data_IF_756518717535
#
_entry.id   IF_756518717535
#
_cell.length_a   1.000
_cell.length_b   1.000
_cell.length_c   1.000
_cell.angle_alpha   90.00
_cell.angle_beta   90.00
_cell.angle_gamma   90.00
#
_symmetry.space_group_name_H-M   'P 1'
#
loop_
_entity.id
_entity.type
_entity.pdbx_description
1 polymer ?
#
# COMPACT_ATOMS: atom_id res chain seq x y z
N UNK A 1 8.63 -33.99 7.35
CA UNK A 1 7.43 -33.37 8.65
C UNK A 1 8.03 -33.22 9.81
N UNK A 2 9.24 -33.12 10.50
CA UNK A 2 9.30 -32.86 11.94
C UNK A 2 9.29 -31.34 11.71
N UNK A 3 9.08 -30.31 11.03
CA UNK A 3 9.38 -29.07 11.06
C UNK A 3 8.37 -28.70 11.62
N UNK A 4 7.16 -29.06 11.49
CA UNK A 4 5.64 -28.48 11.34
C UNK A 4 4.82 -29.19 12.44
N UNK A 5 5.61 -30.06 13.36
CA UNK A 5 5.25 -31.54 14.10
C UNK A 5 4.10 -30.63 15.35
N UNK A 6 4.63 -29.79 15.65
CA UNK A 6 3.58 -28.54 16.23
C UNK A 6 3.02 -27.85 16.26
N UNK A 7 3.35 -27.13 14.41
CA UNK A 7 1.99 -26.86 13.77
C UNK A 7 1.20 -27.57 13.87
N UNK A 8 1.07 -28.97 13.14
CA UNK A 8 0.33 -29.71 12.65
C UNK A 8 -0.51 -30.32 13.81
N UNK A 9 0.20 -30.57 15.42
CA UNK A 9 -1.02 -30.53 16.45
C UNK A 9 -1.66 -29.46 16.76
N UNK A 10 -2.24 -28.54 15.88
CA UNK A 10 -3.03 -27.41 16.12
C UNK A 10 -4.09 -27.63 15.18
N UNK A 11 -3.39 -27.18 13.56
CA UNK A 11 -4.04 -27.62 12.90
C UNK A 11 -4.50 -28.71 11.60
N UNK A 12 -3.65 -29.85 12.14
CA UNK A 12 -3.68 -31.39 11.95
C UNK A 12 -3.52 -31.29 10.28
N UNK A 13 -3.09 -32.40 9.99
CA UNK A 13 -2.46 -32.95 8.61
C UNK A 13 -2.97 -31.88 6.89
N UNK A 14 -4.33 -31.98 7.61
CA UNK A 14 -4.67 -31.14 5.99
C UNK A 14 -4.56 -29.49 6.35
N UNK A 15 -4.68 -29.47 7.36
CA UNK A 15 -4.28 -27.87 7.90
C UNK A 15 -3.00 -27.46 6.76
N UNK A 16 -2.04 -28.01 7.31
CA UNK A 16 -0.51 -28.10 7.05
C UNK A 16 -0.41 -27.88 5.36
N UNK A 17 -1.58 -29.03 5.22
CA UNK A 17 -1.57 -29.25 3.36
C UNK A 17 -1.98 -28.35 3.05
N UNK A 18 -3.14 -27.63 3.20
CA UNK A 18 -3.55 -26.13 2.07
C UNK A 18 -2.47 -25.51 2.55
N UNK A 19 -2.09 -25.26 3.76
CA UNK A 19 -0.97 -24.12 3.81
C UNK A 19 -0.01 -24.36 3.13
N UNK A 20 0.50 -25.47 2.44
CA UNK A 20 2.06 -25.85 1.87
C UNK A 20 1.40 -25.83 0.63
N UNK A 21 0.39 -25.94 0.24
CA UNK A 21 -0.31 -25.58 -0.94
C UNK A 21 -0.59 -24.13 -1.55
N UNK A 22 -0.64 -22.86 -0.67
CA UNK A 22 -1.04 -21.66 -0.93
C UNK A 22 0.29 -21.51 -1.19
N UNK A 23 -0.46 -20.15 -2.62
CA UNK A 23 0.66 -18.90 -2.97
C UNK A 23 -0.21 -17.72 -2.38
N UNK A 24 0.91 -16.93 -1.70
CA UNK A 24 0.80 -15.43 -1.21
C UNK A 24 1.35 -14.52 -1.82
N UNK A 25 0.82 -13.56 -1.94
CA UNK A 25 1.77 -12.27 -2.59
C UNK A 25 1.41 -11.52 -1.72
N UNK A 26 2.76 -10.74 -0.96
CA UNK A 26 3.23 -9.53 -0.68
C UNK A 26 3.57 -8.26 -0.91
N UNK A 27 2.45 -7.43 -1.04
CA UNK A 27 3.10 -5.83 -1.75
C UNK A 27 3.49 -4.80 -0.61
N UNK A 28 4.38 -4.79 -0.33
CA UNK A 28 5.50 -4.02 0.89
C UNK A 28 6.25 -4.97 1.54
N UNK A 29 7.76 -4.83 1.69
CA UNK A 29 8.44 -5.31 3.00
C UNK A 29 8.33 -4.68 4.08
N UNK A 30 7.88 -3.70 4.36
CA UNK A 30 8.25 -2.61 5.40
C UNK A 30 7.88 -2.97 6.89
N UNK A 31 7.27 -2.17 7.71
CA UNK A 31 7.19 -2.70 9.18
C UNK A 31 6.38 -3.73 9.13
N UNK A 32 5.46 -3.52 8.50
CA UNK A 32 3.91 -4.64 8.61
C UNK A 32 5.02 -6.11 7.31
N UNK A 33 4.79 -6.05 6.19
CA UNK A 33 5.38 -7.05 5.11
C UNK A 33 6.33 -7.78 5.84
N UNK A 34 7.57 -7.21 6.31
CA UNK A 34 8.14 -8.40 7.12
C UNK A 34 8.23 -9.45 7.45
N UNK A 35 7.46 -8.99 9.15
CA UNK A 35 6.81 -9.64 9.78
C UNK A 35 5.93 -10.84 9.32
N UNK A 36 4.79 -10.19 8.12
CA UNK A 36 3.99 -11.15 7.51
C UNK A 36 4.90 -12.40 6.77
N UNK A 37 5.83 -11.90 6.00
CA UNK A 37 6.72 -12.81 5.28
C UNK A 37 7.91 -13.85 6.09
N UNK A 38 8.03 -13.33 7.10
CA UNK A 38 8.66 -14.05 8.10
C UNK A 38 7.76 -15.68 8.67
N UNK A 39 6.86 -15.11 9.27
CA UNK A 39 5.99 -15.97 9.76
C UNK A 39 5.61 -16.85 8.52
N UNK A 40 4.73 -16.45 7.31
CA UNK A 40 4.15 -17.02 6.44
C UNK A 40 5.21 -18.32 6.18
N UNK A 41 6.43 -18.04 5.60
CA UNK A 41 7.23 -18.69 5.70
C UNK A 41 8.02 -19.54 6.45
N UNK A 42 7.53 -19.03 7.41
CA UNK A 42 8.09 -20.35 9.27
C UNK A 42 7.11 -21.39 8.62
N UNK A 43 5.69 -21.25 8.91
CA UNK A 43 4.48 -21.36 9.14
C UNK A 43 4.38 -22.43 7.85
N UNK A 44 5.04 -22.82 6.52
CA UNK A 44 5.49 -23.50 5.32
C UNK A 44 4.41 -23.32 4.51
N UNK A 45 3.80 -21.58 4.07
CA UNK A 45 3.41 -21.33 2.68
C UNK A 45 3.95 -22.09 1.37
N UNK A 46 3.38 -22.54 0.47
CA UNK A 46 3.60 -23.27 -0.72
C UNK A 46 5.08 -22.28 -1.16
N UNK A 47 4.39 -20.70 -1.56
CA UNK A 47 5.19 -19.95 -2.41
C UNK A 47 4.58 -18.81 -1.87
N UNK A 48 5.59 -17.88 -1.77
CA UNK A 48 5.45 -16.47 -1.26
C UNK A 48 5.80 -15.53 -2.28
N UNK A 49 5.33 -14.51 -3.00
CA UNK A 49 5.68 -13.84 -4.07
C UNK A 49 5.56 -12.50 -3.02
N UNK A 50 7.04 -11.79 -3.08
CA UNK A 50 7.60 -10.77 -2.60
C UNK A 50 7.67 -9.56 -3.60
N UNK A 51 6.73 -8.67 -3.43
CA UNK A 51 7.35 -6.97 -4.23
C UNK A 51 6.88 -6.04 -3.33
N UNK A 52 8.44 -5.59 -3.50
CA UNK A 52 8.84 -4.26 -3.01
C UNK A 52 10.19 -3.64 -3.51
N UNK A 53 9.95 -2.18 -4.06
CA UNK A 53 11.01 -1.29 -4.92
C UNK A 53 12.21 -0.46 -4.25
N UNK A 54 11.70 -0.67 -2.96
CA UNK A 54 12.82 -0.44 -2.19
C UNK A 54 13.94 -1.01 -2.10
N UNK A 55 15.13 0.14 -1.01
CA UNK A 55 16.24 -0.29 -0.66
C UNK A 55 16.26 -0.48 0.91
N UNK A 56 16.46 -1.19 1.42
CA UNK A 56 17.20 -1.61 3.20
C UNK A 56 17.85 -0.19 3.20
N UNK A 57 16.94 0.64 4.30
CA UNK A 57 17.81 1.53 4.69
C UNK A 57 18.03 1.80 5.99
N UNK A 58 19.10 2.91 7.05
CA UNK A 58 19.11 2.50 7.78
C UNK A 58 18.30 3.22 9.23
N UNK A 59 17.02 4.21 8.44
CA UNK A 59 16.63 4.90 9.10
C UNK A 59 14.92 3.49 9.21
N UNK A 60 14.90 2.68 8.78
CA UNK A 60 14.03 1.32 8.56
C UNK A 60 14.28 0.38 9.66
N UNK A 61 15.69 -0.02 9.69
CA UNK A 61 15.98 -1.05 10.22
C UNK A 61 15.15 -1.52 12.34
N UNK A 62 14.49 0.01 12.80
CA UNK A 62 14.28 -0.04 13.92
C UNK A 62 12.50 -0.90 13.97
N UNK A 63 12.12 -0.85 12.84
CA UNK A 63 11.05 -1.49 12.39
C UNK A 63 10.79 -2.73 11.97
N UNK A 64 11.75 -3.13 10.86
CA UNK A 64 12.04 -3.76 9.58
C UNK A 64 12.75 -4.92 9.98
N UNK A 65 12.75 -5.85 11.24
CA UNK A 65 13.41 -6.29 11.63
C UNK A 65 13.71 -7.89 10.61
N UNK A 66 13.18 -7.90 9.30
CA UNK A 66 13.86 -9.28 8.24
C UNK A 66 15.10 -8.86 7.82
N UNK A 67 15.45 -7.58 8.18
CA UNK A 67 16.79 -7.01 7.43
C UNK A 67 17.59 -6.81 8.99
N UNK A 68 19.12 -6.65 8.47
CA UNK A 68 19.89 -5.92 9.21
C UNK A 68 21.13 -4.99 8.80
N UNK A 69 22.03 -4.27 9.82
CA UNK A 69 22.77 -3.57 8.90
C UNK A 69 23.93 -3.68 8.06
N UNK A 70 24.14 -5.10 7.82
CA UNK A 70 24.89 -5.31 6.41
C UNK A 70 23.83 -5.19 5.42
N UNK A 71 22.89 -4.96 5.65
CA UNK A 71 21.94 -5.47 4.32
C UNK A 71 21.85 -4.16 3.68
N UNK A 72 21.90 -3.10 4.53
CA UNK A 72 22.01 -1.62 3.31
C UNK A 72 22.18 -1.45 2.10
N UNK A 73 21.54 -0.72 1.61
CA UNK A 73 21.52 -0.61 0.18
C UNK A 73 21.04 -1.77 -0.36
N UNK A 74 20.97 -3.14 -0.56
CA UNK A 74 20.00 -3.76 -0.81
C UNK A 74 18.56 -3.83 -1.21
N UNK A 75 18.15 -4.42 -2.28
CA UNK A 75 16.48 -4.46 -2.39
C UNK A 75 16.17 -5.43 -1.31
N UNK A 76 15.19 -4.70 -1.03
CA UNK A 76 14.38 -5.37 0.43
C UNK A 76 13.97 -6.73 -0.45
N UNK A 77 13.06 -6.86 -1.57
CA UNK A 77 12.74 -8.31 -2.27
C UNK A 77 13.34 -8.98 -2.14
N UNK A 78 14.79 -9.10 -2.98
CA UNK A 78 16.02 -9.71 -3.27
C UNK A 78 16.30 -10.53 -1.58
N UNK A 79 17.04 -9.22 -0.51
CA UNK A 79 17.05 -9.94 0.57
C UNK A 79 16.65 -10.60 1.07
N UNK A 80 15.00 -10.24 1.32
CA UNK A 80 14.17 -10.96 1.81
C UNK A 80 13.89 -12.65 1.28
N UNK A 81 14.15 -12.63 -0.16
CA UNK A 81 14.51 -14.04 -0.52
C UNK A 81 15.11 -14.64 0.24
N UNK A 82 16.52 -14.10 0.00
CA UNK A 82 17.56 -14.65 0.64
C UNK A 82 17.70 -14.91 2.18
N UNK A 83 16.71 -14.51 2.78
CA UNK A 83 16.83 -14.50 4.50
C UNK A 83 15.80 -15.72 4.58
N UNK A 84 14.75 -15.42 3.81
CA UNK A 84 13.38 -16.61 3.86
C UNK A 84 13.79 -17.71 3.69
N UNK A 85 14.74 -17.88 2.82
CA UNK A 85 14.72 -19.39 1.71
C UNK A 85 16.05 -19.96 3.41
N UNK A 86 16.92 -19.21 3.67
CA UNK A 86 16.86 -19.54 5.03
C UNK A 86 16.26 -20.19 6.05
N UNK A 87 15.01 -19.70 6.44
CA UNK A 87 14.37 -20.37 7.45
C UNK A 87 13.70 -20.76 6.87
N UNK A 88 13.53 -21.38 6.03
CA UNK A 88 12.45 -22.49 4.99
C UNK A 88 12.78 -23.01 3.62
N UNK A 89 13.54 -23.81 3.53
CA UNK A 89 13.64 -24.43 1.86
C UNK A 89 12.78 -24.92 1.22
N UNK A 90 11.89 -25.81 2.27
CA UNK A 90 10.39 -25.89 1.29
C UNK A 90 9.28 -25.16 0.78
N UNK A 91 9.88 -23.88 1.34
CA UNK A 91 8.74 -22.63 0.92
C UNK A 91 9.70 -22.01 -1.02
N UNK A 92 8.62 -21.96 -1.64
CA UNK A 92 9.62 -21.00 -2.83
C UNK A 92 9.24 -19.81 -2.55
N UNK A 93 10.14 -18.92 -2.29
CA UNK A 93 10.34 -17.40 -2.36
C UNK A 93 10.85 -16.88 -3.84
N UNK A 94 9.81 -15.76 -4.14
CA UNK A 94 10.01 -15.05 -5.86
C UNK A 94 9.92 -13.72 -4.85
N UNK A 95 11.05 -12.67 -5.51
CA UNK A 95 11.14 -11.35 -5.64
C UNK A 95 11.02 -10.73 -6.39
N UNK A 96 10.21 -9.63 -6.42
CA UNK A 96 10.37 -8.77 -7.47
C UNK A 96 10.53 -7.47 -6.76
N UNK A 97 11.64 -6.63 -7.43
CA UNK A 97 11.99 -5.47 -7.04
C UNK A 97 11.32 -3.80 -7.92
N UNK A 98 10.44 -4.13 -8.34
CA UNK A 98 9.54 -3.64 -8.74
C UNK A 98 7.77 -3.10 -8.23
N UNK A 99 7.95 -1.43 -8.33
CA UNK A 99 6.84 -1.12 -7.71
C UNK A 99 5.48 -1.73 -8.56
N UNK A 100 4.66 -1.83 -7.11
CA UNK A 100 2.89 -2.27 -7.39
C UNK A 100 2.35 -1.12 -8.43
N UNK A 101 2.41 -1.43 -9.97
CA UNK A 101 1.48 -0.64 -10.41
C UNK A 101 0.58 -1.75 -11.06
N UNK A 102 -0.57 -0.91 -12.17
CA UNK A 102 -1.57 -1.79 -13.07
C UNK A 102 -1.05 -2.85 -13.44
N UNK A 103 0.18 -2.35 -14.48
CA UNK A 103 0.34 -3.70 -15.65
C UNK A 103 1.10 -4.52 -14.80
N UNK A 104 1.56 -4.52 -14.20
CA UNK A 104 2.55 -5.37 -12.87
C UNK A 104 1.58 -6.23 -12.41
N UNK A 105 0.99 -5.45 -11.32
CA UNK A 105 -0.21 -6.04 -10.53
C UNK A 105 -1.16 -6.86 -11.69
N UNK A 106 -1.65 -6.84 -12.19
CA UNK A 106 -2.47 -7.10 -12.70
C UNK A 106 -2.19 -8.29 -13.72
N UNK A 107 -1.22 -8.54 -14.03
CA UNK A 107 -0.23 -10.09 -14.74
C UNK A 107 -0.27 -10.72 -13.75
N UNK A 108 0.58 -10.75 -12.56
CA UNK A 108 1.00 -11.45 -11.93
C UNK A 108 -0.61 -11.65 -10.18
N UNK A 109 -1.76 -11.20 -10.37
CA UNK A 109 -2.53 -11.81 -9.05
C UNK A 109 -3.23 -12.73 -9.90
N UNK A 110 -3.40 -13.19 -11.16
CA UNK A 110 -4.48 -14.25 -11.30
C UNK A 110 -4.01 -15.06 -10.64
N UNK A 111 -2.64 -15.61 -10.66
CA UNK A 111 -2.58 -17.12 -10.17
C UNK A 111 -1.93 -17.64 -8.46
N UNK A 112 -2.81 -16.61 -7.49
CA UNK A 112 -2.82 -16.15 -6.11
C UNK A 112 -3.67 -16.77 -5.49
N UNK A 113 -3.59 -17.30 -4.16
CA UNK A 113 -4.85 -17.56 -3.36
C UNK A 113 -5.32 -16.21 -2.80
N UNK A 114 -4.29 -15.55 -2.08
CA UNK A 114 -4.09 -14.20 -1.38
C UNK A 114 -2.88 -13.03 -1.75
N UNK A 115 -3.33 -11.48 -1.64
CA UNK A 115 -2.75 -10.94 -1.31
C UNK A 115 -2.55 -10.22 -0.42
N UNK A 116 -1.56 -10.18 0.29
CA UNK A 116 -1.87 -8.73 1.52
C UNK A 116 -0.38 -7.30 1.45
N UNK A 117 -1.59 -6.44 1.98
CA UNK A 117 -1.36 -5.38 1.75
C UNK A 117 -0.26 -4.90 2.73
N UNK A 118 1.24 -4.82 2.52
CA UNK A 118 1.78 -4.17 3.56
C UNK A 118 2.55 -3.16 3.84
N UNK A 119 1.69 -2.15 2.48
CA UNK A 119 2.14 -0.97 2.42
C UNK A 119 1.98 0.18 3.46
N UNK A 120 2.47 1.09 3.11
CA UNK A 120 2.16 2.24 4.25
C UNK A 120 1.20 3.51 3.49
N UNK A 121 1.09 3.41 2.18
CA UNK A 121 0.43 4.28 1.56
C UNK A 121 -0.82 3.78 1.02
N UNK A 122 -1.68 4.44 1.01
CA UNK A 122 -3.85 4.48 0.23
C UNK A 122 -3.11 4.45 -1.19
N UNK A 123 -2.61 4.94 -2.33
CA UNK A 123 -2.22 4.49 -3.87
C UNK A 123 -2.61 3.19 -4.26
N UNK A 124 -1.31 2.22 -3.49
CA UNK A 124 -0.78 1.09 -3.54
C UNK A 124 -2.37 0.37 -3.32
N UNK A 125 -2.74 0.63 -1.60
CA UNK A 125 -3.69 -0.18 -1.39
C UNK A 125 -5.06 -0.19 -2.45
N UNK A 126 -5.52 1.43 -2.93
CA UNK A 126 -6.61 1.17 -3.71
C UNK A 126 -6.56 0.55 -4.89
N UNK A 127 -4.86 0.72 -5.72
CA UNK A 127 -4.58 -0.59 -6.50
C UNK A 127 -4.80 -2.06 -6.38
N UNK A 128 -4.53 -2.27 -4.96
CA UNK A 128 -4.32 -3.91 -4.79
C UNK A 128 -6.06 -4.29 -4.59
N UNK A 129 -6.72 -3.38 -3.87
CA UNK A 129 -8.34 -3.60 -4.08
C UNK A 129 -9.20 -3.62 -5.80
N UNK A 130 -8.39 -2.67 -6.77
CA UNK A 130 -8.95 -2.84 -7.69
C UNK A 130 -9.04 -3.65 -8.51
N UNK A 131 -7.67 -4.26 -8.55
CA UNK A 131 -6.65 -5.44 -8.97
C UNK A 131 -7.49 -6.21 -8.76
N UNK A 132 -7.97 -6.88 -7.03
CA UNK A 132 -8.74 -7.96 -6.74
C UNK A 132 -9.75 -7.76 -7.42
N UNK A 133 -10.57 -6.74 -6.95
CA UNK A 133 -11.82 -6.89 -7.67
C UNK A 133 -12.56 -7.53 -9.33
N UNK A 134 -11.18 -6.82 -9.87
CA UNK A 134 -10.63 -7.35 -11.55
C UNK A 134 -10.67 -8.59 -11.79
N UNK A 135 -9.93 -9.10 -10.74
CA UNK A 135 -9.44 -10.43 -10.67
C UNK A 135 -10.08 -11.25 -10.09
N UNK A 136 -11.34 -11.33 -9.46
CA UNK A 136 -12.00 -11.94 -7.92
C UNK A 136 -11.19 -12.81 -6.89
N UNK A 137 -9.99 -11.63 -6.31
CA UNK A 137 -9.24 -12.23 -5.76
C UNK A 137 -9.09 -11.90 -4.00
N UNK A 138 -9.42 -12.40 -3.14
CA UNK A 138 -9.08 -12.05 -1.78
C UNK A 138 -7.88 -11.35 -0.86
N UNK A 139 -7.83 -10.94 -0.79
CA UNK A 139 -6.83 -9.58 -0.29
C UNK A 139 -7.04 -9.13 1.50
N UNK A 140 -6.01 -9.14 2.49
CA UNK A 140 -5.63 -8.80 3.65
C UNK A 140 -5.28 -7.01 3.32
N UNK A 141 -6.33 -6.42 3.94
CA UNK A 141 -5.36 -5.07 4.20
C UNK A 141 -5.08 -4.47 5.80
N UNK A 142 -4.07 -4.46 6.08
CA UNK A 142 -3.20 -4.01 7.40
C UNK A 142 -2.47 -2.82 6.85
N UNK A 143 -2.93 -1.91 7.84
CA UNK A 143 -2.16 -0.46 8.23
C UNK A 143 -2.41 -0.06 9.80
N UNK A 144 -1.64 1.55 9.99
CA UNK A 144 -1.24 1.41 11.35
C UNK A 144 -1.23 3.32 11.26
N UNK A 145 -2.05 3.74 12.25
CA UNK A 145 -1.79 4.99 12.41
C UNK A 145 -1.51 5.04 13.69
N UNK A 146 -0.06 5.90 13.89
CA UNK A 146 0.48 5.63 15.24
C UNK A 146 0.49 4.29 15.99
N UNK A 147 -0.54 4.40 16.79
CA UNK A 147 -0.96 2.99 17.84
C UNK A 147 -2.00 2.01 17.29
N UNK A 148 -2.70 2.97 16.21
CA UNK A 148 -4.04 2.11 16.03
C UNK A 148 -3.75 1.10 14.86
N UNK A 149 -3.86 -0.20 14.88
CA UNK A 149 -4.08 -1.18 13.81
C UNK A 149 -5.15 -1.20 12.91
N UNK A 150 -4.93 -0.86 11.34
CA UNK A 150 -6.28 -1.81 11.13
C UNK A 150 -6.04 -2.76 10.12
N UNK A 151 -7.21 -3.89 10.63
CA UNK A 151 -7.28 -4.93 9.65
C UNK A 151 -8.18 -5.47 9.26
N UNK A 152 -8.42 -5.71 7.62
CA UNK A 152 -9.29 -6.46 7.70
C UNK A 152 -9.38 -7.67 6.09
N UNK A 153 -10.15 -8.62 5.83
CA UNK A 153 -9.94 -9.32 4.72
C UNK A 153 -11.18 -9.01 3.64
N UNK A 154 -10.92 -8.71 2.72
CA UNK A 154 -11.46 -8.60 1.40
C UNK A 154 -11.70 -9.67 0.68
N UNK A 155 -13.07 -10.41 0.60
CA UNK A 155 -13.46 -11.33 -0.54
C UNK A 155 -13.76 -10.41 -1.73
N UNK A 156 -13.41 -9.81 -2.54
CA UNK A 156 -13.58 -8.39 -3.60
C UNK A 156 -14.64 -8.53 -4.46
N UNK A 157 -15.04 -10.12 -4.68
CA UNK A 157 -16.55 -11.02 -5.70
C UNK A 157 -17.66 -9.83 -4.94
N UNK A 158 -17.42 -10.30 -3.36
CA UNK A 158 -19.11 -9.86 -2.85
C UNK A 158 -18.70 -7.98 -2.50
N UNK A 159 -17.22 -8.08 -1.03
CA UNK A 159 -17.24 -6.51 -1.19
C UNK A 159 -15.82 -6.13 -0.71
N UNK A 160 -15.53 -4.81 -1.34
CA UNK A 160 -14.15 -4.54 -1.62
C UNK A 160 -13.93 -3.46 -0.79
N UNK A 161 -12.11 -2.78 -0.64
CA UNK A 161 -12.01 -1.98 0.10
C UNK A 161 -12.74 -1.00 -0.17
N UNK A 162 -13.30 0.12 -1.52
CA UNK A 162 -13.89 0.63 -1.37
C UNK A 162 -15.69 0.93 -1.39
N UNK A 163 -15.91 -0.32 -0.67
CA UNK A 163 -17.15 -0.50 0.56
C UNK A 163 -16.92 0.55 1.87
N UNK A 164 -16.05 0.22 2.67
CA UNK A 164 -15.77 1.08 3.56
C UNK A 164 -15.17 2.13 3.48
N UNK A 165 -14.24 2.44 2.66
CA UNK A 165 -13.39 3.60 1.97
C UNK A 165 -13.80 3.84 0.77
N UNK A 166 -14.64 4.73 -0.05
CA UNK A 166 -15.58 4.82 -1.36
C UNK A 166 -14.32 5.61 -1.85
N UNK A 167 -13.49 6.44 -1.70
CA UNK A 167 -12.51 7.05 -1.79
C UNK A 167 -11.25 7.29 -1.11
N UNK A 168 -10.29 7.65 -2.22
CA UNK A 168 -8.99 7.73 -1.39
C UNK A 168 -8.83 8.54 -0.54
N UNK A 169 -8.25 9.19 0.63
CA UNK A 169 -8.57 10.38 1.47
C UNK A 169 -7.46 11.74 0.66
N UNK A 170 -8.32 12.78 0.58
CA UNK A 170 -7.85 13.84 -0.06
C UNK A 170 -6.02 13.88 0.49
N UNK A 171 -5.26 14.55 -0.34
CA UNK A 171 -3.53 14.39 -0.36
C UNK A 171 -3.26 15.17 0.68
N UNK A 172 -2.23 14.81 1.72
CA UNK A 172 -1.63 15.05 2.46
C UNK A 172 -2.35 15.46 3.53
N UNK A 173 -3.97 15.61 3.63
CA UNK A 173 -4.23 15.00 4.49
C UNK A 173 -4.19 14.31 5.76
N UNK A 174 -4.41 12.90 5.55
CA UNK A 174 -3.73 11.79 6.58
C UNK A 174 -2.17 11.75 6.23
N UNK A 175 -1.57 11.87 7.67
CA UNK A 175 -0.02 11.24 7.96
C UNK A 175 0.21 9.88 7.25
N UNK A 176 1.27 9.87 6.91
CA UNK A 176 1.62 8.15 6.49
C UNK A 176 3.12 8.06 8.08
N UNK A 177 3.61 6.76 8.14
CA UNK A 177 4.16 5.72 9.22
C UNK A 177 5.54 6.74 9.25
N UNK A 178 6.10 7.44 8.09
CA UNK A 178 7.20 8.17 8.29
C UNK A 178 6.85 9.71 8.58
N UNK A 179 5.81 10.26 8.18
CA UNK A 179 5.55 11.78 9.05
C UNK A 179 5.20 11.34 10.01
N UNK A 180 4.43 10.33 10.53
CA UNK A 180 3.76 10.51 11.58
C UNK A 180 4.46 9.49 13.29
N UNK A 181 5.50 9.01 12.85
CA UNK A 181 6.17 8.10 13.17
C UNK A 181 5.21 6.85 13.49
N UNK A 182 6.65 5.81 13.80
CA UNK A 182 5.77 4.59 14.44
C UNK A 182 6.65 3.75 15.20
N UNK A 183 6.10 2.90 16.28
CA UNK A 183 6.70 2.31 17.49
C UNK A 183 6.81 0.53 16.26
N UNK A 184 8.58 0.12 16.61
CA UNK A 184 8.48 -0.97 14.98
C UNK A 184 7.77 -2.10 16.32
N UNK A 185 7.01 -2.13 17.51
CA UNK A 185 6.61 -3.57 18.14
C UNK A 185 5.25 -3.02 17.28
N UNK A 186 4.49 -2.06 17.51
CA UNK A 186 3.44 -1.86 16.46
C UNK A 186 3.69 -2.60 15.10
N UNK A 187 4.15 -2.07 14.45
CA UNK A 187 4.75 -2.71 13.41
C UNK A 187 4.58 -4.60 13.14
N UNK A 188 5.27 -4.99 14.10
CA UNK A 188 5.42 -6.54 14.51
C UNK A 188 4.02 -6.97 14.50
N UNK A 189 3.27 -5.86 15.83
CA UNK A 189 2.23 -6.51 16.02
C UNK A 189 0.98 -6.66 15.05
N UNK A 190 0.97 -5.50 13.69
CA UNK A 190 0.39 -5.46 12.94
C UNK A 190 0.22 -6.70 11.72
N UNK A 191 1.64 -6.71 11.66
CA UNK A 191 2.75 -8.01 10.55
C UNK A 191 2.19 -9.55 10.91
N UNK A 192 2.00 -9.66 12.12
CA UNK A 192 1.89 -11.00 12.81
C UNK A 192 0.14 -11.21 13.05
N UNK A 193 -0.66 -10.01 13.58
CA UNK A 193 -1.54 -10.51 13.06
C UNK A 193 -2.29 -10.97 11.56
N UNK A 194 -2.02 -9.70 10.68
CA UNK A 194 -1.81 -10.06 8.94
C UNK A 194 -1.52 -11.34 8.31
N UNK A 195 -0.65 -11.91 9.18
CA UNK A 195 0.11 -13.12 9.01
C UNK A 195 -1.07 -14.37 9.63
N UNK A 196 -1.55 -14.11 10.75
CA UNK A 196 -2.28 -15.07 11.87
C UNK A 196 -3.52 -14.52 10.64
N UNK A 197 -4.53 -14.16 10.13
CA UNK A 197 -5.50 -13.42 9.21
C UNK A 197 -5.55 -14.14 8.57
N UNK A 198 -4.32 -14.37 7.40
CA UNK A 198 -3.92 -15.01 6.39
C UNK A 198 -4.56 -16.57 6.02
N UNK A 199 -3.44 -17.25 7.60
CA UNK A 199 -3.76 -18.68 7.86
C UNK A 199 -4.90 -19.45 8.20
N UNK A 200 -5.71 -18.12 8.85
CA UNK A 200 -7.03 -18.77 9.54
C UNK A 200 -7.69 -18.12 8.11
N UNK A 201 -7.23 -17.67 7.19
CA UNK A 201 -8.11 -17.72 5.69
C UNK A 201 -7.72 -19.25 5.17
N UNK A 202 -7.02 -19.42 5.01
CA UNK A 202 -6.43 -20.76 4.12
C UNK A 202 -7.00 -21.94 5.34
N UNK A 203 -6.99 -21.60 6.10
CA UNK A 203 -7.60 -22.87 7.44
C UNK A 203 -9.08 -22.73 7.19
N UNK A 204 -9.68 -22.16 6.42
CA UNK A 204 -11.18 -22.09 6.63
C UNK A 204 -12.00 -21.69 7.86
N UNK A 205 -11.20 -21.23 8.45
CA UNK A 205 -11.72 -20.47 9.73
C UNK A 205 -12.26 -19.26 9.90
N UNK A 206 -11.09 -18.25 8.81
CA UNK A 206 -12.00 -17.00 8.59
C UNK A 206 -12.51 -17.36 7.17
N UNK A 207 -13.81 -16.57 7.43
CA UNK A 207 -15.01 -16.36 6.09
C UNK A 207 -14.99 -14.85 5.66
N UNK A 208 -14.28 -14.79 3.90
CA UNK A 208 -14.23 -13.90 3.47
C UNK A 208 -15.77 -13.29 3.19
N UNK A 209 -16.94 -13.71 2.77
CA UNK A 209 -18.09 -13.13 2.84
C UNK A 209 -18.48 -12.47 3.85
N UNK A 210 -17.80 -12.37 4.76
CA UNK A 210 -18.62 -11.76 6.36
C UNK A 210 -17.55 -10.83 6.94
N UNK A 211 -16.99 -9.88 6.38
CA UNK A 211 -16.22 -9.11 6.30
C UNK A 211 -15.97 -8.13 7.17
N UNK A 212 -15.14 -8.14 8.40
CA UNK A 212 -15.02 -7.38 9.37
C UNK A 212 -13.51 -6.70 9.13
N UNK A 213 -13.85 -5.23 9.74
CA UNK A 213 -12.73 -4.42 10.33
C UNK A 213 -12.33 -4.71 11.84
N UNK A 214 -11.10 -5.12 11.78
CA UNK A 214 -10.46 -5.19 12.99
C UNK A 214 -10.03 -3.79 13.56
N UNK A 215 -10.31 -3.24 15.26
CA UNK A 215 -9.19 -2.19 15.25
C UNK A 215 -8.71 -2.67 16.68
N UNK A 216 -7.27 -2.28 16.63
CA UNK A 216 -6.37 -2.90 17.39
C UNK A 216 -6.24 -1.31 17.74
N UNK A 217 -5.88 -1.01 19.11
CA UNK A 217 -5.06 0.04 20.19
C UNK A 217 -4.28 -0.82 20.78
N UNK A 218 -3.00 -0.49 20.18
CA UNK A 218 -1.80 -0.65 21.35
C UNK A 218 -1.27 -0.12 22.28
N UNK A 219 -2.11 1.43 22.50
CA UNK A 219 -1.66 1.97 23.69
C UNK A 219 -2.43 1.44 24.65
N UNK A 220 -3.60 0.92 24.48
CA UNK A 220 -4.27 0.14 25.73
C UNK A 220 -4.92 -0.69 25.30
N UNK A 221 -4.45 -2.08 24.14
CA UNK A 221 -4.66 -3.08 24.21
C UNK A 221 -6.28 -3.54 23.83
N UNK A 222 -7.11 -2.77 23.72
CA UNK A 222 -8.05 -2.75 22.77
C UNK A 222 -8.42 -3.17 21.52
N UNK A 223 -9.01 -4.41 21.88
CA UNK A 223 -9.37 -5.03 19.85
C UNK A 223 -11.03 -4.81 20.10
N UNK A 224 -11.87 -4.10 18.73
CA UNK A 224 -12.89 -3.95 18.36
C UNK A 224 -12.96 -4.42 16.92
N UNK A 225 -14.13 -5.37 17.17
CA UNK A 225 -14.62 -5.95 15.46
C UNK A 225 -16.04 -4.95 15.13
N UNK A 226 -16.24 -4.72 14.02
CA UNK A 226 -17.19 -4.21 13.32
C UNK A 226 -17.74 -4.46 11.99
N UNK A 227 -18.78 -5.14 11.79
CA UNK A 227 -18.93 -6.03 10.33
C UNK A 227 -19.33 -4.54 9.40
N UNK A 228 -18.41 -5.09 7.77
CA UNK A 228 -18.06 -4.65 6.70
C UNK A 228 -19.59 -4.28 6.40
N UNK A 229 -20.33 -3.22 6.25
CA UNK A 229 -21.95 -3.02 5.43
C UNK A 229 -21.50 -3.21 3.83
N UNK A 230 -21.79 -3.72 2.58
CA UNK A 230 -21.48 -3.65 1.32
C UNK A 230 -22.14 -2.26 0.93
N UNK A 231 -21.52 -1.72 0.17
CA UNK A 231 -21.91 -0.05 -0.34
C UNK A 231 -22.50 -0.66 -1.48
N UNK A 232 -24.12 0.13 -1.91
CA UNK A 232 -24.81 -0.80 -2.97
C UNK A 232 -24.56 0.46 -3.79
N UNK A 233 -23.78 1.74 -3.56
CA UNK A 233 -23.24 2.31 -5.32
C UNK A 233 -21.66 2.39 -5.13
N UNK A 234 -21.36 1.06 -4.42
CA UNK A 234 -19.36 1.02 -4.67
C UNK A 234 -19.32 1.18 -6.36
N UNK A 235 -18.63 2.03 -6.31
CA UNK A 235 -17.70 2.22 -8.33
C UNK A 235 -17.14 0.87 -8.40
N UNK A 236 -16.61 0.17 -7.50
CA UNK A 236 -15.46 -1.17 -7.92
C UNK A 236 -16.36 -2.36 -8.15
N UNK A 237 -16.75 -2.77 -6.89
CA UNK A 237 -17.68 -4.27 -6.78
C UNK A 237 -18.68 -4.11 -6.61
N UNK A 238 -19.70 -2.99 -6.89
CA UNK A 238 -21.35 -2.99 -7.25
C UNK A 238 -21.29 -2.76 -8.74
N UNK A 239 -20.85 -1.32 -8.83
CA UNK A 239 -21.67 -1.21 -10.32
C UNK A 239 -20.69 -1.14 -11.21
N UNK A 240 -19.07 -2.04 -11.06
CA UNK A 240 -18.78 -2.59 -11.85
C UNK A 240 -18.08 -1.84 -13.01
N UNK A 241 -17.89 -0.27 -12.77
CA UNK A 241 -16.96 0.36 -13.42
C UNK A 241 -15.79 0.38 -13.20
N UNK A 242 -14.61 -0.14 -12.44
CA UNK A 242 -13.28 -0.31 -12.84
C UNK A 242 -13.19 -1.37 -13.64
N UNK A 243 -12.22 -0.78 -14.74
CA UNK A 243 -11.77 -1.37 -15.72
C UNK A 243 -10.33 -1.79 -15.93
N UNK A 244 -9.90 -2.04 -16.40
CA UNK A 244 -8.00 -2.09 -16.69
C UNK A 244 -7.99 -0.62 -17.27
N UNK A 245 -8.38 -0.74 -18.55
CA UNK A 245 -8.32 1.04 -19.37
C UNK A 245 -8.52 1.70 -18.29
N UNK A 246 -9.69 1.61 -17.31
CA UNK A 246 -9.44 3.15 -16.70
C UNK A 246 -8.35 3.23 -15.50
N UNK A 247 -7.84 2.13 -14.99
CA UNK A 247 -6.77 2.37 -14.01
C UNK A 247 -5.53 2.56 -14.60
N UNK A 248 -5.09 2.08 -16.17
CA UNK A 248 -4.05 2.50 -16.83
C UNK A 248 -4.18 4.23 -17.18
N UNK A 249 -5.34 4.70 -17.39
CA UNK A 249 -5.85 5.93 -18.01
C UNK A 249 -6.05 6.79 -16.40
N UNK A 250 -5.50 6.58 -15.38
CA UNK A 250 -5.00 6.77 -13.96
C UNK A 250 -3.54 7.15 -13.99
N UNK A 251 -2.91 5.92 -14.57
CA UNK A 251 -1.46 6.09 -14.16
C UNK A 251 -0.84 6.48 -15.24
N UNK A 252 -0.86 7.39 -16.01
CA UNK A 252 -0.66 8.10 -17.26
C UNK A 252 0.37 9.03 -16.32
N UNK A 253 1.62 9.80 -16.41
CA UNK A 253 2.76 10.40 -16.04
C UNK A 253 2.47 11.43 -16.61
N UNK A 254 2.09 12.43 -15.65
CA UNK A 254 1.96 13.73 -15.74
C UNK A 254 3.47 14.62 -15.19
N UNK A 255 4.44 14.02 -15.25
CA UNK A 255 6.04 14.64 -14.50
C UNK A 255 6.10 15.49 -15.52
N UNK A 256 6.94 16.51 -15.37
CA UNK A 256 7.77 17.27 -16.36
C UNK A 256 8.99 17.48 -15.20
N UNK A 257 10.49 17.68 -15.63
CA UNK A 257 11.49 17.56 -15.14
C UNK A 257 11.69 19.82 -15.07
N UNK A 258 12.57 19.81 -14.14
CA UNK A 258 12.76 21.35 -14.48
C UNK A 258 13.55 21.63 -15.92
N UNK A 259 14.41 20.61 -15.72
CA UNK A 259 14.53 21.31 -18.02
C UNK A 259 13.46 21.55 -18.98
N UNK A 260 12.10 20.80 -18.34
CA UNK A 260 10.97 20.97 -19.56
C UNK A 260 10.05 22.43 -19.18
N UNK A 261 10.56 22.81 -18.08
CA UNK A 261 9.46 23.92 -17.32
C UNK A 261 10.15 25.15 -17.89
N UNK A 262 9.10 25.73 -19.43
CA UNK A 262 9.11 26.80 -19.88
C UNK A 262 7.81 27.71 -18.56
N UNK A 263 8.47 28.77 -18.13
CA UNK A 263 8.18 29.81 -17.28
C UNK A 263 6.81 30.36 -18.43
N UNK A 264 7.45 30.51 -19.21
CA UNK A 264 6.04 31.84 -20.24
C UNK A 264 4.92 30.50 -20.54
N UNK A 265 4.88 29.25 -20.49
CA UNK A 265 3.50 28.34 -20.90
C UNK A 265 3.49 27.77 -19.23
N UNK A 266 4.15 27.84 -18.01
CA UNK A 266 3.56 27.39 -16.80
C UNK A 266 3.34 27.64 -16.01
N UNK A 267 2.39 27.13 -15.16
CA UNK A 267 2.09 28.13 -13.83
C UNK A 267 2.62 27.56 -12.57
N UNK A 268 3.48 27.84 -11.86
CA UNK A 268 3.85 26.86 -10.56
C UNK A 268 2.70 27.01 -9.69
N UNK A 269 2.68 26.08 -8.71
CA UNK A 269 1.77 25.58 -7.77
C UNK A 269 2.61 25.04 -6.52
N UNK A 270 3.03 25.77 -5.56
CA UNK A 270 3.47 25.01 -4.28
C UNK A 270 2.93 24.50 -3.08
N UNK A 271 2.38 23.11 -3.24
CA UNK A 271 1.38 22.55 -2.10
C UNK A 271 2.15 22.32 -0.96
N UNK A 272 3.13 22.44 -0.51
CA UNK A 272 4.47 22.14 0.78
C UNK A 272 3.43 23.10 1.44
N UNK A 273 3.62 22.51 3.25
CA UNK A 273 3.57 23.60 4.24
C UNK A 273 4.20 24.46 4.28
N UNK A 274 3.75 25.61 5.32
CA UNK A 274 4.27 27.33 5.13
C UNK A 274 5.84 26.71 5.54
N UNK A 275 6.34 25.63 6.85
CA UNK A 275 7.61 25.66 7.47
C UNK A 275 8.34 24.97 6.12
N UNK A 276 7.67 23.80 5.25
CA UNK A 276 8.59 23.74 4.23
C UNK A 276 9.00 24.36 3.11
N UNK A 277 8.34 25.46 3.05
CA UNK A 277 7.87 26.46 1.79
C UNK A 277 9.37 27.64 2.22
N UNK A 278 9.13 27.95 3.58
CA UNK A 278 10.89 28.61 4.21
C UNK A 278 11.98 28.11 4.47
N UNK A 279 11.94 26.91 3.71
CA UNK A 279 13.21 26.25 3.89
C UNK A 279 13.99 26.88 2.08
N UNK A 280 13.06 26.83 1.14
CA UNK A 280 13.51 26.90 -0.57
C UNK A 280 12.04 27.19 -1.02
N UNK A 281 11.91 28.28 -2.22
CA UNK A 281 10.81 28.31 -2.62
C UNK A 281 11.21 28.38 -4.10
N UNK A 282 10.74 28.31 -5.28
CA UNK A 282 10.64 29.02 -6.97
C UNK A 282 10.08 30.31 -6.78
N UNK A 283 10.62 30.57 -7.17
CA UNK A 283 10.27 32.63 -7.67
C UNK A 283 8.73 32.22 -8.35
N UNK A 284 7.78 33.49 -8.61
CA UNK A 284 6.84 33.14 -9.23
C UNK A 284 5.89 32.30 -8.96
N UNK A 285 5.80 31.42 -7.87
CA UNK A 285 4.46 30.67 -7.91
C UNK A 285 3.14 30.86 -7.19
N UNK A 286 2.51 29.84 -7.17
CA UNK A 286 0.82 30.52 -6.19
C UNK A 286 0.88 29.35 -4.93
N UNK A 287 1.47 29.97 -3.94
CA UNK A 287 1.71 29.08 -2.50
C UNK A 287 -0.07 29.03 -2.35
N UNK A 288 0.09 27.09 -2.06
CA UNK A 288 -1.41 26.65 -2.09
C UNK A 288 -1.54 25.80 -1.05
N UNK A 289 -1.16 25.90 0.19
CA UNK A 289 -0.68 24.53 1.46
C UNK A 289 -1.96 23.55 1.19
N UNK A 290 -0.99 22.06 0.86
CA UNK A 290 -2.65 21.26 0.34
C UNK A 290 -3.22 20.58 1.92
N UNK A 291 -2.78 21.02 3.20
CA UNK A 291 -3.48 20.47 4.40
C UNK A 291 -4.62 21.01 5.13
N UNK A 292 -4.30 22.64 4.27
CA UNK A 292 -5.41 23.90 4.92
C UNK A 292 -6.22 23.77 3.53
N UNK A 293 -6.43 23.42 2.65
CA UNK A 293 -7.15 23.50 1.59
C UNK A 293 -7.92 21.96 1.01
N UNK A 294 -8.71 21.96 1.09
CA UNK A 294 -9.76 20.67 0.69
C UNK A 294 -10.50 20.90 -0.54
N UNK A 295 -10.93 22.34 -1.17
CA UNK A 295 -11.39 22.37 -2.18
C UNK A 295 -10.71 22.82 -3.00
N UNK A 296 -10.60 21.80 -4.22
CA UNK A 296 -9.73 21.92 -5.24
C UNK A 296 -10.06 22.16 -6.88
N UNK A 297 -11.53 23.17 -6.32
CA UNK A 297 -12.40 23.55 -7.62
C UNK A 297 -11.90 24.70 -7.49
N UNK A 298 -11.30 25.76 -6.59
CA UNK A 298 -10.47 26.77 -6.77
C UNK A 298 -9.62 27.06 -8.16
N UNK A 299 -9.06 25.75 -8.55
CA UNK A 299 -8.11 25.62 -9.73
C UNK A 299 -9.03 25.21 -11.20
N UNK A 300 -10.25 25.53 -11.20
CA UNK A 300 -11.03 25.51 -12.50
C UNK A 300 -10.85 26.91 -12.92
N UNK A 301 -11.10 27.52 -11.79
CA UNK A 301 -10.40 29.46 -12.26
C UNK A 301 -9.64 29.35 -13.04
N UNK A 302 -8.40 28.63 -13.30
CA UNK A 302 -7.16 28.23 -13.83
C UNK A 302 -7.12 27.16 -15.02
N UNK A 303 -8.02 26.49 -15.46
CA UNK A 303 -8.43 25.93 -16.41
C UNK A 303 -7.34 26.22 -17.76
N UNK A 304 -7.45 27.02 -18.15
CA UNK A 304 -6.84 27.41 -19.18
C UNK A 304 -5.16 27.87 -19.25
N UNK A 305 -4.84 27.81 -18.08
CA UNK A 305 -3.52 27.35 -17.65
C UNK A 305 -2.67 25.91 -17.72
N UNK A 306 -1.87 25.99 -18.05
CA UNK A 306 -0.84 24.35 -17.45
C UNK A 306 -0.54 24.31 -15.76
N UNK A 307 -0.79 24.14 -15.33
CA UNK A 307 -0.38 23.90 -13.80
C UNK A 307 0.39 22.99 -13.15
N UNK A 308 1.35 23.23 -12.99
CA UNK A 308 2.31 22.64 -12.18
C UNK A 308 2.45 22.48 -11.11
N UNK A 309 2.63 21.83 -10.52
CA UNK A 309 2.32 20.94 -8.89
C UNK A 309 4.04 21.01 -8.47
N UNK A 310 4.34 20.71 -7.68
CA UNK A 310 5.68 20.96 -6.89
C UNK A 310 4.94 20.56 -5.05
N UNK A 311 6.48 19.51 -4.42
CA UNK A 311 6.02 19.57 -3.05
C UNK A 311 7.24 19.11 -2.76
N UNK A 312 7.37 18.56 -1.45
CA UNK A 312 9.13 18.05 -1.09
C UNK A 312 9.25 16.79 -0.94
N UNK A 313 8.29 15.90 -1.50
CA UNK A 313 8.82 14.71 -1.71
C UNK A 313 8.15 14.23 -3.42
N UNK A 314 7.72 14.72 -3.73
CA UNK A 314 7.27 14.32 -5.29
C UNK A 314 5.82 13.87 -4.87
N UNK A 315 5.67 13.02 -3.87
CA UNK A 315 4.54 12.21 -4.40
C UNK A 315 3.19 13.11 -3.73
N UNK A 316 3.05 13.94 -2.92
CA UNK A 316 1.68 14.84 -3.25
C UNK A 316 1.34 15.97 -4.22
N UNK A 317 2.56 15.75 -4.85
CA UNK A 317 2.11 16.38 -6.41
C UNK A 317 1.53 15.52 -7.57
N UNK A 318 1.85 14.60 -7.27
CA UNK A 318 1.60 13.31 -8.59
C UNK A 318 0.26 13.37 -8.51
N UNK A 319 0.09 12.89 -6.86
CA UNK A 319 -1.38 12.32 -6.18
C UNK A 319 -2.21 13.80 -6.35
N UNK A 320 -1.70 15.11 -6.60
CA UNK A 320 -2.92 15.72 -6.38
C UNK A 320 -3.01 16.43 -8.29
N UNK A 321 -2.34 16.03 -9.05
CA UNK A 321 -2.19 16.45 -10.60
C UNK A 321 -3.56 15.11 -10.78
N UNK A 322 -3.19 14.19 -10.56
CA UNK A 322 -4.21 13.28 -10.99
C UNK A 322 -5.59 13.13 -10.47
N UNK A 323 -5.95 13.83 -9.53
CA UNK A 323 -7.04 14.66 -9.27
C UNK A 323 -7.75 15.06 -9.52
N UNK A 324 -6.72 16.49 -9.86
CA UNK A 324 -7.16 17.85 -11.00
C UNK A 324 -7.48 17.89 -12.24
N UNK A 325 -6.99 16.50 -12.94
CA UNK A 325 -7.13 16.01 -13.91
C UNK A 325 -8.30 15.21 -14.21
N UNK A 326 -9.11 14.91 -12.96
CA UNK A 326 -10.65 14.36 -13.07
C UNK A 326 -11.51 15.17 -13.01
N UNK A 327 -11.19 16.77 -12.68
CA UNK A 327 -12.25 18.15 -12.57
C UNK A 327 -12.03 18.97 -14.24
N UNK A 328 -11.28 17.92 -15.23
CA UNK A 328 -11.03 18.34 -16.32
C UNK A 328 -9.53 19.62 -16.85
N UNK A 329 -9.09 19.79 -15.38
CA UNK A 329 -8.19 20.53 -15.17
C UNK A 329 -6.44 20.38 -15.85
N UNK A 330 -5.87 20.71 -16.85
CA UNK A 330 -4.49 20.63 -17.19
C UNK A 330 -3.33 20.93 -16.51
N UNK A 331 -3.53 19.65 -15.18
CA UNK A 331 -2.55 19.67 -14.31
C UNK A 331 -1.44 18.90 -14.77
N UNK A 332 0.53 19.12 -14.20
CA UNK A 332 1.50 18.58 -14.32
C UNK A 332 2.28 18.62 -12.96
N UNK A 333 3.08 17.60 -12.88
CA UNK A 333 3.77 17.48 -11.69
C UNK A 333 5.45 17.73 -11.72
N UNK A 334 5.92 18.47 -11.05
CA UNK A 334 7.40 18.73 -11.23
C UNK A 334 8.41 17.10 -10.11
N UNK A 335 9.00 16.96 -11.34
CA UNK A 335 9.61 15.43 -10.68
C UNK A 335 10.55 15.49 -9.65
N UNK A 336 11.09 16.51 -9.80
CA UNK A 336 12.01 17.42 -8.78
C UNK A 336 11.41 17.41 -7.05
N UNK A 337 12.39 16.63 -6.70
CA UNK A 337 12.18 16.94 -4.79
C UNK A 337 12.78 18.56 -4.21
N UNK A 338 12.20 19.18 -3.89
CA UNK A 338 11.89 20.33 -3.62
C UNK A 338 12.16 19.97 -1.70
N UNK A 339 13.09 19.21 -1.41
CA UNK A 339 13.11 18.99 0.48
C UNK A 339 14.49 19.77 1.07
N UNK A 340 15.27 20.33 0.08
CA UNK A 340 16.35 21.28 0.83
C UNK A 340 16.56 22.94 -0.19
#
# INVERSE_FOLDING_TARGET
MDRYKRQISVIGEQGQKLINNATIMIVGLGGIGSPVAQYLAAAGVGKLILVDDDKVDLSNLHRQILFNESDIGFYKAEKARDVLSKVNKNVVIEAHTKRFDVDFGYSLVSDIDLIIDGTDNFETRYLINDICVLKNKVFISCSILVNIIQLALFGTKHLCYRCLYPNPPPIGVIPNCSEAGVLGTVTGIAGTMAANLALNYLLKIENEKVPQIRIIDTKNFNISSMPIKQNNNCFACKQRKISLRYLQNQNADYGISLEQLDRTKHFLVDIRQKEEREIAKLDDDLFFPIKENTDYSFFLSYKDKKLVFYCASGYRSKLFVSELRTLGIDAYYLNERLSK
#
